data_IF_302090216530
#
_entry.id   IF_302090216530
#
_cell.length_a   1.000
_cell.length_b   1.000
_cell.length_c   1.000
_cell.angle_alpha   90.00
_cell.angle_beta   90.00
_cell.angle_gamma   90.00
#
_symmetry.space_group_name_H-M   'P 1'
#
loop_
_entity.id
_entity.type
_entity.pdbx_description
1 polymer ?
#
# COMPACT_ATOMS: atom_id res chain seq x y z
N UNK A 1 7.72 20.93 -18.08
CA UNK A 1 7.40 19.79 -18.85
C UNK A 1 5.89 19.44 -18.42
N UNK A 2 5.14 19.80 -19.23
CA UNK A 2 3.92 19.46 -19.45
C UNK A 2 2.95 17.74 -19.68
N UNK A 3 2.68 17.13 -18.72
CA UNK A 3 2.63 16.08 -18.72
C UNK A 3 1.54 16.00 -20.01
N UNK A 4 1.57 15.20 -20.96
CA UNK A 4 0.16 14.70 -21.87
C UNK A 4 -0.31 13.30 -21.80
N UNK A 5 -1.33 13.40 -21.86
CA UNK A 5 -2.15 11.67 -21.38
C UNK A 5 -1.84 10.81 -22.83
N UNK A 6 -1.27 9.27 -22.43
CA UNK A 6 -0.85 8.38 -23.31
C UNK A 6 -1.90 8.69 -24.46
N UNK A 7 -3.09 8.49 -24.25
CA UNK A 7 -4.30 7.94 -24.53
C UNK A 7 -5.40 8.66 -25.63
N UNK A 8 -5.15 9.82 -25.28
CA UNK A 8 -5.47 11.42 -26.09
C UNK A 8 -4.57 12.50 -26.63
N UNK A 9 -3.63 12.23 -25.87
CA UNK A 9 -1.97 13.93 -26.32
C UNK A 9 -2.76 14.93 -25.87
N UNK A 10 -3.80 14.92 -24.78
CA UNK A 10 -3.72 16.48 -24.49
C UNK A 10 -3.24 16.82 -23.23
N UNK A 11 -2.22 17.76 -23.20
CA UNK A 11 -1.58 18.40 -21.67
C UNK A 11 -2.49 18.89 -20.63
N UNK A 12 -3.65 19.17 -21.52
CA UNK A 12 -3.59 20.39 -20.11
C UNK A 12 -4.98 19.62 -19.33
N UNK A 13 -5.43 18.50 -19.79
CA UNK A 13 -6.17 17.79 -18.71
C UNK A 13 -5.59 16.80 -17.73
N UNK A 14 -4.02 16.97 -17.53
CA UNK A 14 -3.73 15.93 -16.70
C UNK A 14 -3.40 16.34 -15.20
N UNK A 15 -3.90 15.80 -14.18
CA UNK A 15 -3.65 16.35 -12.96
C UNK A 15 -3.29 14.66 -12.17
N UNK A 16 -2.36 14.82 -11.15
CA UNK A 16 -1.82 13.93 -10.17
C UNK A 16 -2.75 13.22 -9.58
N UNK A 17 -3.10 11.82 -9.48
CA UNK A 17 -4.49 11.19 -8.86
C UNK A 17 -4.88 11.47 -7.56
N UNK A 18 -3.66 11.75 -6.55
CA UNK A 18 -3.49 11.82 -5.50
C UNK A 18 -4.67 13.30 -5.29
N UNK A 19 -4.01 14.12 -5.02
CA UNK A 19 -4.55 15.60 -5.66
C UNK A 19 -5.98 15.70 -5.53
N UNK A 20 -6.39 15.29 -6.91
CA UNK A 20 -7.55 15.44 -8.10
C UNK A 20 -8.42 14.32 -7.14
N UNK A 21 -7.94 12.90 -5.98
CA UNK A 21 -9.13 12.72 -5.54
C UNK A 21 -9.79 13.42 -4.27
N UNK A 22 -8.21 13.58 -3.99
CA UNK A 22 -8.57 14.77 -2.51
C UNK A 22 -9.49 15.66 -2.76
N UNK A 23 -9.63 16.63 -4.10
CA UNK A 23 -10.60 17.22 -4.58
C UNK A 23 -12.10 17.02 -5.00
N UNK A 24 -12.11 15.77 -5.12
CA UNK A 24 -13.23 15.35 -5.55
C UNK A 24 -14.13 15.12 -3.82
N UNK A 25 -15.48 15.62 -4.34
CA UNK A 25 -17.13 15.90 -3.47
C UNK A 25 -17.02 14.11 -2.77
N UNK A 26 -16.85 14.04 -1.26
CA UNK A 26 -16.99 12.86 -0.75
C UNK A 26 -17.90 11.92 -1.03
N UNK A 27 -19.02 11.89 -1.75
CA UNK A 27 -20.23 11.80 -2.16
C UNK A 27 -20.11 11.42 -3.42
N UNK A 28 -19.37 11.55 -4.34
CA UNK A 28 -18.85 11.29 -5.75
C UNK A 28 -18.36 10.02 -5.54
N UNK A 29 -19.13 9.03 -6.65
CA UNK A 29 -19.05 7.79 -7.21
C UNK A 29 -17.63 7.39 -7.69
N UNK A 30 -17.08 8.36 -8.27
CA UNK A 30 -15.66 8.08 -8.91
C UNK A 30 -14.46 8.39 -7.69
N UNK A 31 -14.73 9.12 -6.51
CA UNK A 31 -14.06 8.80 -5.42
C UNK A 31 -13.69 7.60 -4.63
N UNK A 32 -14.70 6.99 -4.82
CA UNK A 32 -14.85 5.18 -4.27
C UNK A 32 -13.77 4.76 -5.33
N UNK A 33 -14.03 4.98 -6.55
CA UNK A 33 -13.30 4.11 -7.59
C UNK A 33 -11.57 4.42 -7.67
N UNK A 34 -11.42 5.91 -7.61
CA UNK A 34 -9.80 6.34 -7.59
C UNK A 34 -9.56 5.95 -6.24
N UNK A 35 -10.19 5.61 -5.17
CA UNK A 35 -9.69 5.33 -3.88
C UNK A 35 -8.20 4.55 -3.56
N UNK A 36 -7.59 5.37 -2.74
CA UNK A 36 -6.11 4.65 -2.41
C UNK A 36 -6.15 3.07 -1.80
N UNK A 37 -5.60 2.80 -2.30
CA UNK A 37 -5.48 0.87 -1.44
C UNK A 37 -5.55 0.78 -0.19
N UNK A 38 -6.07 -0.48 0.33
CA UNK A 38 -6.64 -0.33 1.73
C UNK A 38 -5.23 -0.29 2.20
N UNK A 39 -4.85 -0.18 3.63
CA UNK A 39 -3.51 -0.22 4.38
C UNK A 39 -3.78 -1.30 4.97
N UNK A 40 -5.20 -1.72 6.22
CA UNK A 40 -5.68 -1.99 6.63
C UNK A 40 -5.83 -3.15 7.13
N UNK A 41 -4.75 -4.40 6.18
CA UNK A 41 -5.10 -6.38 6.58
C UNK A 41 -3.70 -6.48 7.13
N UNK A 42 -2.63 -6.05 7.24
CA UNK A 42 -1.39 -6.62 7.67
C UNK A 42 -0.40 -5.65 8.22
N UNK A 43 -0.51 -6.06 9.64
CA UNK A 43 -0.43 -5.66 10.84
C UNK A 43 0.71 -6.33 11.66
N UNK A 44 1.88 -5.70 12.62
CA UNK A 44 3.01 -6.47 13.09
C UNK A 44 2.13 -7.09 14.56
N UNK A 45 0.88 -6.83 14.75
CA UNK A 45 0.15 -7.16 15.96
C UNK A 45 0.26 -8.10 16.73
N UNK A 46 -0.13 -9.30 15.94
CA UNK A 46 -0.20 -10.83 15.97
C UNK A 46 1.59 -11.25 16.18
N UNK A 47 2.14 -10.90 15.37
CA UNK A 47 3.53 -11.64 15.54
C UNK A 47 4.19 -11.28 16.40
N UNK A 48 3.77 -9.85 17.18
CA UNK A 48 4.74 -9.17 18.30
C UNK A 48 4.19 -10.12 19.35
N UNK A 49 2.91 -10.02 19.76
CA UNK A 49 2.24 -10.82 20.62
C UNK A 49 2.68 -11.99 20.95
N UNK A 50 2.86 -12.92 19.73
CA UNK A 50 3.50 -14.30 19.89
C UNK A 50 4.78 -14.50 20.30
N UNK A 51 5.33 -12.96 20.06
CA UNK A 51 7.06 -13.21 20.16
C UNK A 51 7.13 -12.60 21.44
N UNK A 52 6.43 -11.97 22.08
CA UNK A 52 6.20 -11.41 23.68
C UNK A 52 6.53 -12.92 24.31
N UNK A 53 5.21 -13.70 24.21
CA UNK A 53 4.40 -15.34 24.67
C UNK A 53 5.75 -16.26 24.59
N UNK A 54 6.69 -15.97 23.25
CA UNK A 54 7.93 -17.04 23.29
C UNK A 54 9.09 -16.67 24.77
N UNK A 55 9.17 -15.21 24.40
CA UNK A 55 10.14 -14.76 25.65
C UNK A 55 10.06 -15.33 26.91
N UNK A 56 8.35 -14.92 27.49
CA UNK A 56 8.19 -15.39 28.63
C UNK A 56 7.88 -17.00 28.83
N UNK A 57 7.99 -17.73 27.95
CA UNK A 57 8.05 -19.09 28.08
C UNK A 57 9.40 -19.50 28.14
N UNK A 58 10.50 -18.88 27.46
CA UNK A 58 11.75 -18.87 27.46
C UNK A 58 12.01 -18.60 28.93
N UNK A 59 12.06 -17.69 29.64
CA UNK A 59 12.04 -17.02 30.78
C UNK A 59 11.56 -18.09 32.13
N UNK A 60 10.51 -18.52 31.61
CA UNK A 60 9.88 -19.74 32.50
C UNK A 60 10.81 -20.78 32.63
N UNK A 61 12.11 -21.14 31.87
CA UNK A 61 12.71 -22.42 31.89
C UNK A 61 12.18 -23.44 31.09
N UNK A 62 10.78 -23.38 29.79
CA UNK A 62 10.34 -23.91 28.95
C UNK A 62 11.26 -23.44 27.68
N UNK A 63 12.25 -24.09 27.81
CA UNK A 63 13.24 -23.41 26.42
C UNK A 63 12.54 -24.02 25.29
N UNK A 64 12.22 -25.55 24.86
CA UNK A 64 11.66 -25.84 23.78
C UNK A 64 10.61 -25.12 23.20
N UNK A 65 9.27 -24.61 23.93
CA UNK A 65 8.41 -24.28 24.03
C UNK A 65 8.68 -22.99 23.59
N UNK A 66 9.61 -22.15 24.31
CA UNK A 66 9.78 -20.59 23.45
C UNK A 66 10.37 -20.43 22.59
N UNK A 67 11.37 -21.59 22.02
CA UNK A 67 12.07 -21.43 21.07
C UNK A 67 11.45 -21.79 19.41
N UNK A 68 10.48 -22.64 20.07
CA UNK A 68 8.80 -23.26 19.04
C UNK A 68 8.33 -21.58 18.81
N UNK A 69 7.65 -20.58 19.97
CA UNK A 69 6.94 -19.43 19.91
C UNK A 69 7.71 -18.33 18.87
N UNK A 70 9.03 -18.75 19.29
CA UNK A 70 9.80 -17.35 18.70
C UNK A 70 9.85 -17.67 17.06
N UNK A 71 10.67 -19.28 17.13
CA UNK A 71 10.07 -19.33 15.78
C UNK A 71 8.96 -19.50 14.40
N UNK A 72 8.48 -19.75 15.01
CA UNK A 72 7.00 -18.98 14.21
C UNK A 72 6.44 -17.69 14.09
N UNK A 73 6.94 -16.83 15.31
CA UNK A 73 6.80 -15.48 15.44
C UNK A 73 7.71 -14.88 13.99
N UNK A 74 8.76 -15.26 14.26
CA UNK A 74 10.04 -14.79 13.18
C UNK A 74 9.20 -15.16 11.76
N UNK A 75 8.61 -16.25 11.38
CA UNK A 75 8.34 -17.00 10.35
C UNK A 75 7.31 -15.83 10.04
N UNK A 76 6.57 -15.69 10.73
CA UNK A 76 4.89 -15.29 10.37
C UNK A 76 5.21 -13.69 10.48
N UNK A 77 6.38 -12.87 10.95
CA UNK A 77 6.79 -11.78 10.84
C UNK A 77 7.46 -11.43 9.49
N UNK A 78 8.07 -12.38 8.95
CA UNK A 78 8.68 -12.30 7.54
C UNK A 78 7.87 -12.28 6.67
N UNK A 79 6.64 -13.04 6.90
CA UNK A 79 5.76 -13.05 5.81
C UNK A 79 4.48 -11.89 5.90
N UNK A 80 4.38 -11.27 6.83
CA UNK A 80 3.81 -9.86 7.28
C UNK A 80 4.99 -9.47 6.41
N UNK A 81 5.95 -9.14 6.49
CA UNK A 81 6.80 -7.54 5.99
C UNK A 81 6.41 -8.18 5.17
N UNK A 82 7.09 -8.86 4.02
CA UNK A 82 6.66 -8.86 2.87
C UNK A 82 5.57 -8.61 2.14
N UNK A 83 4.59 -9.11 2.77
CA UNK A 83 2.68 -8.26 2.32
C UNK A 83 2.84 -6.89 2.72
N UNK A 84 3.58 -6.23 3.62
CA UNK A 84 3.79 -4.70 3.93
C UNK A 84 4.57 -4.08 3.25
N UNK A 85 5.68 -4.71 2.80
CA UNK A 85 6.30 -4.26 1.41
C UNK A 85 5.56 -3.92 0.09
N UNK A 86 4.71 -5.25 -0.31
CA UNK A 86 4.21 -4.87 -1.27
C UNK A 86 2.54 -4.07 -1.11
N UNK A 87 2.12 -3.77 0.02
CA UNK A 87 1.29 -2.83 0.29
C UNK A 87 1.74 -1.21 -0.05
N UNK A 88 2.64 -1.15 0.62
CA UNK A 88 3.66 -0.26 0.61
C UNK A 88 4.08 0.33 -1.26
N UNK A 89 4.70 -0.93 -1.45
CA UNK A 89 5.18 -0.13 -3.22
C UNK A 89 3.62 0.01 -3.71
N UNK A 90 2.21 -0.66 -3.76
CA UNK A 90 1.60 -0.48 -4.44
C UNK A 90 1.01 0.58 -4.15
N UNK A 91 0.77 1.37 -2.66
CA UNK A 91 0.52 2.75 -2.69
C UNK A 91 1.17 3.82 -3.03
N UNK A 92 2.90 3.57 -2.57
CA UNK A 92 3.81 4.57 -3.68
C UNK A 92 3.65 4.54 -5.40
N UNK A 93 3.34 3.39 -5.83
CA UNK A 93 2.23 3.30 -7.05
C UNK A 93 1.33 4.55 -7.77
N UNK A 94 0.67 4.03 -6.50
CA UNK A 94 -1.01 4.61 -6.22
C UNK A 94 -0.57 6.64 -6.68
N UNK A 95 0.38 6.99 -5.75
CA UNK A 95 0.92 8.20 -5.14
C UNK A 95 1.17 9.31 -6.45
N UNK A 96 2.07 7.85 -7.42
CA UNK A 96 2.69 8.65 -8.53
C UNK A 96 1.78 8.62 -9.35
N UNK A 97 0.69 7.94 -9.82
CA UNK A 97 -0.32 7.72 -10.57
C UNK A 97 -0.78 9.38 -11.69
N UNK A 98 -1.01 9.53 -12.57
CA UNK A 98 -1.29 10.60 -13.04
C UNK A 98 -3.13 10.15 -13.73
N UNK A 99 -3.69 11.02 -13.06
CA UNK A 99 -5.35 10.90 -13.92
C UNK A 99 -5.53 11.69 -15.32
N UNK A 100 -5.94 11.43 -16.43
CA UNK A 100 -6.59 12.28 -17.60
C UNK A 100 -8.13 12.20 -17.14
N UNK A 101 -8.42 13.60 -17.23
CA UNK A 101 -10.03 13.86 -16.75
C UNK A 101 -10.57 14.11 -17.94
N UNK A 102 -10.13 13.95 -19.09
CA UNK A 102 -10.85 13.24 -20.79
C UNK A 102 -11.19 11.99 -20.71
N UNK A 103 -9.71 11.24 -20.66
CA UNK A 103 -10.37 9.84 -20.81
C UNK A 103 -10.86 9.18 -19.88
N UNK A 104 -10.78 9.29 -18.52
CA UNK A 104 -11.44 8.77 -17.37
C UNK A 104 -9.69 8.17 -17.02
N UNK A 105 -8.45 7.75 -17.45
CA UNK A 105 -7.65 6.94 -17.78
C UNK A 105 -6.63 7.01 -16.67
N UNK A 106 -6.14 6.53 -16.11
CA UNK A 106 -4.83 6.73 -14.74
C UNK A 106 -3.76 5.57 -15.44
N UNK A 107 -2.34 6.27 -15.29
CA UNK A 107 -1.22 6.05 -15.92
C UNK A 107 -0.44 6.71 -15.30
N UNK A 108 0.93 5.79 -15.37
CA UNK A 108 2.50 6.43 -14.43
C UNK A 108 3.19 7.59 -15.13
N UNK A 109 3.42 8.68 -14.54
CA UNK A 109 4.47 9.40 -15.52
C UNK A 109 5.57 9.11 -16.24
N UNK A 110 5.65 7.81 -16.20
CA UNK A 110 6.73 7.27 -17.08
C UNK A 110 5.95 6.73 -18.92
N UNK A 111 4.59 7.16 -18.38
CA UNK A 111 4.40 6.36 -19.58
C UNK A 111 3.28 7.72 -19.86
N UNK A 112 3.90 8.58 -19.93
CA UNK A 112 3.13 9.82 -20.52
C UNK A 112 4.14 10.15 -21.20
N UNK A 113 3.17 10.88 -22.52
CA UNK A 113 3.92 11.63 -23.64
C UNK A 113 4.45 12.48 -23.24
N UNK A 114 5.59 13.21 -23.96
CA UNK A 114 6.34 14.43 -24.09
C UNK A 114 5.52 15.18 -24.78
#
# INVERSE_FOLDING_TARGET
>A
MAFACPRCGLPGQVFKLDAFWRSLAQDAELKAALAPPPTRAVGYAGPAAVAVLGVFAFASGNSVLGMLLLLTAGMVGFVVSRAVDGARRIRADWERRLYCRHCACQFLPEDAAL
#
